data_IF_894218149238
#
_entry.id   IF_894218149238
#
_cell.length_a   1.000
_cell.length_b   1.000
_cell.length_c   1.000
_cell.angle_alpha   90.00
_cell.angle_beta   90.00
_cell.angle_gamma   90.00
#
_symmetry.space_group_name_H-M   'P 1'
#
loop_
_entity.id
_entity.type
_entity.pdbx_description
1 polymer ?
#
# COMPACT_ATOMS: atom_id res chain seq x y z
N UNK A 1 4.87 18.27 7.13
CA UNK A 1 4.51 17.19 8.29
C UNK A 1 3.75 15.91 7.75
N UNK A 2 2.62 16.02 7.23
CA UNK A 2 2.27 14.64 6.74
C UNK A 2 3.19 14.02 5.78
N UNK A 3 3.81 14.47 4.67
CA UNK A 3 4.83 13.50 4.08
C UNK A 3 5.85 13.10 4.77
N UNK A 4 6.39 13.62 6.03
CA UNK A 4 7.57 13.03 6.94
C UNK A 4 6.95 11.46 7.56
N UNK A 5 5.49 11.56 8.20
CA UNK A 5 5.13 10.71 8.63
C UNK A 5 4.89 9.80 7.77
N UNK A 6 4.01 9.88 6.35
CA UNK A 6 4.19 8.91 5.24
C UNK A 6 5.45 8.15 4.94
N UNK A 7 6.77 8.59 5.29
CA UNK A 7 7.91 8.74 4.32
C UNK A 7 8.60 7.42 5.65
N UNK A 8 8.27 7.74 7.24
CA UNK A 8 8.50 6.58 7.86
C UNK A 8 7.42 5.39 8.29
N UNK A 9 6.79 5.80 7.75
CA UNK A 9 5.98 4.60 7.56
C UNK A 9 5.79 3.56 6.46
N UNK A 10 6.23 4.21 5.19
CA UNK A 10 6.86 3.44 4.03
C UNK A 10 7.95 3.09 4.30
N UNK A 11 8.95 3.31 5.12
CA UNK A 11 9.88 3.03 5.21
C UNK A 11 10.50 1.78 6.33
N UNK A 12 9.46 1.58 7.52
CA UNK A 12 8.78 0.70 8.06
C UNK A 12 7.94 -0.60 7.89
N UNK A 13 7.62 -0.31 6.79
CA UNK A 13 6.04 -1.00 6.00
C UNK A 13 7.23 -2.37 4.94
N UNK A 14 6.98 -3.24 5.28
CA UNK A 14 7.12 -4.14 3.95
C UNK A 14 6.42 -4.39 2.83
N UNK A 15 4.96 -3.79 3.03
CA UNK A 15 4.11 -4.19 1.73
C UNK A 15 3.38 -2.62 1.85
N UNK A 16 2.49 -2.22 1.00
CA UNK A 16 1.45 -1.52 0.80
C UNK A 16 0.10 -2.05 -0.06
N UNK A 17 -0.56 -1.62 0.53
CA UNK A 17 -2.26 -1.61 0.14
C UNK A 17 -3.01 -0.01 -0.29
N UNK A 18 -3.44 0.14 -1.70
CA UNK A 18 -4.29 1.24 -2.12
C UNK A 18 -5.32 0.79 -1.82
N UNK A 19 -6.06 1.17 -0.89
CA UNK A 19 -7.82 1.22 -1.14
C UNK A 19 -8.23 2.42 -2.04
N UNK A 20 -8.60 2.11 -3.36
CA UNK A 20 -9.15 2.62 -4.07
C UNK A 20 -11.02 3.18 -3.78
N UNK A 21 -11.20 4.08 -3.96
CA UNK A 21 -12.33 4.78 -3.63
C UNK A 21 -12.84 5.77 -4.49
N UNK A 22 -14.07 6.34 -5.01
CA UNK A 22 -13.95 7.84 -6.23
C UNK A 22 -13.44 9.15 -5.73
N UNK A 23 -12.97 8.98 -4.35
CA UNK A 23 -12.23 10.26 -3.85
C UNK A 23 -10.97 9.82 -4.09
N UNK A 24 -10.41 8.67 -3.73
CA UNK A 24 -9.03 8.55 -4.58
C UNK A 24 -8.47 8.67 -6.01
N UNK A 25 -9.65 8.79 -6.97
CA UNK A 25 -9.15 9.12 -8.39
C UNK A 25 -8.16 10.67 -8.50
N UNK A 26 -8.57 11.44 -7.22
CA UNK A 26 -8.09 12.64 -7.74
C UNK A 26 -6.53 12.70 -6.60
N UNK A 27 -6.38 12.09 -5.69
CA UNK A 27 -5.68 11.93 -5.14
C UNK A 27 -4.14 11.77 -5.94
N UNK A 28 -3.28 12.49 -5.34
CA UNK A 28 -1.52 12.83 -6.02
C UNK A 28 -0.67 11.91 -5.05
N UNK A 29 -1.73 11.46 -3.57
CA UNK A 29 -0.66 10.65 -2.51
C UNK A 29 -1.11 9.28 -3.36
N UNK A 30 -1.88 8.89 -3.53
CA UNK A 30 -1.86 7.26 -3.62
C UNK A 30 -1.28 6.95 -4.72
N UNK A 31 -0.73 7.46 -6.04
CA UNK A 31 0.09 7.15 -7.25
C UNK A 31 2.09 7.63 -6.21
N UNK A 32 1.68 8.43 -5.30
CA UNK A 32 3.15 9.05 -4.67
C UNK A 32 3.84 7.60 -3.80
N UNK A 33 2.71 7.29 -3.10
CA UNK A 33 3.25 5.86 -1.88
C UNK A 33 3.43 4.83 -2.85
N UNK A 34 2.82 4.30 -3.73
CA UNK A 34 2.69 3.11 -4.30
C UNK A 34 4.12 3.24 -5.69
N UNK A 35 4.47 4.31 -5.73
CA UNK A 35 5.71 4.39 -6.62
C UNK A 35 6.99 4.34 -5.71
N UNK A 36 6.71 5.19 -4.78
CA UNK A 36 7.65 4.60 -3.51
C UNK A 36 8.01 3.49 -2.75
N UNK A 37 6.93 2.92 -2.35
CA UNK A 37 6.53 1.70 -1.66
C UNK A 37 7.65 0.52 -2.96
N UNK A 38 7.83 0.79 -4.14
CA UNK A 38 7.82 -0.26 -5.10
C UNK A 38 9.50 -0.45 -5.44
N UNK A 39 10.17 -1.77 -4.99
CA UNK A 39 11.47 -1.88 -5.44
C UNK A 39 11.37 -1.52 -7.16
N UNK A 40 12.55 -1.27 -7.61
CA UNK A 40 12.68 -0.63 -8.94
C UNK A 40 12.14 -1.76 -9.66
N UNK A 41 12.08 -2.63 -9.56
CA UNK A 41 11.64 -3.78 -10.84
C UNK A 41 10.01 -3.21 -11.11
N UNK A 42 9.87 -3.77 -12.67
CA UNK A 42 8.51 -2.70 -13.24
C UNK A 42 6.95 -3.82 -12.70
N UNK A 43 6.93 -4.51 -11.92
CA UNK A 43 6.04 -5.27 -10.91
C UNK A 43 6.38 -5.13 -9.94
N UNK A 44 5.63 -4.30 -8.93
CA UNK A 44 6.31 -5.08 -7.33
C UNK A 44 5.21 -6.15 -7.08
N UNK A 45 5.78 -6.89 -6.23
CA UNK A 45 5.09 -7.81 -5.36
C UNK A 45 4.83 -7.14 -3.71
N UNK A 46 5.28 -6.01 -3.94
CA UNK A 46 4.89 -5.41 -2.57
C UNK A 46 4.11 -4.26 -2.42
N UNK A 47 3.65 -3.99 -3.35
CA UNK A 47 2.52 -2.77 -3.55
C UNK A 47 0.96 -3.93 -4.29
N UNK A 48 0.11 -3.30 -3.83
CA UNK A 48 -1.07 -3.76 -4.64
C UNK A 48 -2.44 -2.86 -4.29
N UNK A 49 -3.52 -2.70 -5.35
CA UNK A 49 -4.45 -2.09 -5.74
C UNK A 49 -5.91 -3.23 -5.13
N UNK A 50 -6.59 -2.78 -4.13
CA UNK A 50 -7.84 -2.68 -4.14
C UNK A 50 -8.99 -2.05 -4.36
N UNK A 51 -10.32 -2.29 -4.95
CA UNK A 51 -11.44 -1.50 -5.98
C UNK A 51 -12.06 -1.95 -5.57
N UNK A 52 -13.10 -1.19 -5.15
CA UNK A 52 -14.66 -1.74 -5.29
C UNK A 52 -15.81 -1.94 -6.47
N UNK A 53 -15.67 -3.67 -6.01
CA UNK A 53 -16.16 -3.91 -7.57
C UNK A 53 -17.40 -3.49 -7.96
N UNK A 54 -17.77 -3.25 -9.47
CA UNK A 54 -18.78 -2.82 -9.73
C UNK A 54 -19.15 -1.26 -9.70
N UNK A 55 -18.17 -0.24 -9.13
CA UNK A 55 -18.14 0.57 -8.58
C UNK A 55 -16.82 1.53 -9.49
N UNK A 56 -15.53 0.82 -9.48
CA UNK A 56 -14.53 1.58 -9.90
C UNK A 56 -13.63 0.19 -10.91
N UNK A 57 -13.19 0.75 -11.80
CA UNK A 57 -12.20 -0.12 -12.87
C UNK A 57 -11.00 0.53 -12.56
N UNK A 58 -10.53 -0.40 -12.58
CA UNK A 58 -8.51 -0.08 -12.52
C UNK A 58 -7.96 0.74 -13.65
N UNK A 59 -8.97 1.05 -15.24
CA UNK A 59 -8.82 2.02 -15.80
C UNK A 59 -9.34 3.02 -15.36
N UNK A 60 -10.00 3.16 -14.65
CA UNK A 60 -10.49 5.10 -14.46
C UNK A 60 -9.28 5.30 -13.91
N UNK A 61 -8.26 4.90 -12.77
CA UNK A 61 -6.99 5.12 -12.51
C UNK A 61 -5.70 5.44 -13.56
N UNK A 62 -4.60 6.35 -12.87
CA UNK A 62 -3.87 6.68 -14.23
C UNK A 62 -3.03 5.17 -14.20
N UNK A 63 -1.94 5.21 -14.98
CA UNK A 63 -1.17 4.17 -14.93
C UNK A 63 0.10 3.53 -14.30
N UNK A 64 -0.47 4.29 -12.57
CA UNK A 64 0.72 3.67 -11.52
C UNK A 64 -0.05 2.25 -10.41
N UNK A 65 -1.65 2.08 -11.61
CA UNK A 65 -2.24 0.80 -11.10
C UNK A 65 -1.67 -0.43 -11.42
N UNK A 66 -0.66 0.09 -12.63
CA UNK A 66 0.50 -1.70 -13.70
C UNK A 66 1.26 -1.51 -12.43
N UNK A 67 1.68 -0.49 -12.20
CA UNK A 67 2.79 -1.10 -10.92
C UNK A 67 2.82 -1.96 -9.69
N UNK A 68 1.10 -2.16 -9.69
CA UNK A 68 0.58 -2.70 -8.50
C UNK A 68 0.05 -3.98 -8.55
N UNK A 69 -0.12 -4.98 -7.97
CA UNK A 69 -0.73 -6.12 -7.84
C UNK A 69 -2.26 -5.85 -7.60
N UNK A 70 -3.26 -6.06 -8.79
CA UNK A 70 -4.37 -5.96 -9.03
C UNK A 70 -5.16 -7.22 -7.83
N UNK A 71 -6.02 -7.20 -6.37
CA UNK A 71 -6.72 -8.04 -5.66
C UNK A 71 -8.01 -7.96 -6.50
N UNK A 72 -8.81 -8.72 -6.84
CA UNK A 72 -10.00 -8.85 -7.91
C UNK A 72 -10.81 -8.88 -7.00
N UNK A 73 -11.56 -7.79 -6.29
CA UNK A 73 -13.03 -7.43 -6.46
C UNK A 73 -13.48 -8.00 -5.07
N UNK A 74 -12.79 -8.98 -4.19
CA UNK A 74 -13.62 -9.15 -2.36
C UNK A 74 -12.52 -8.85 -1.66
N UNK A 75 -13.12 -9.06 -0.06
CA UNK A 75 -12.44 -8.79 0.80
C UNK A 75 -11.14 -10.26 1.13
N UNK A 76 -11.80 -11.07 0.84
CA UNK A 76 -11.42 -12.59 1.11
C UNK A 76 -10.22 -12.38 -0.16
N UNK A 77 -9.86 -11.74 -1.22
CA UNK A 77 -8.51 -11.79 -2.12
C UNK A 77 -7.50 -10.93 -1.32
N UNK A 78 -7.64 -10.21 -0.41
CA UNK A 78 -6.91 -8.82 0.15
C UNK A 78 -6.09 -9.53 1.48
N UNK A 79 -7.21 -10.45 1.86
CA UNK A 79 -7.08 -11.87 3.50
C UNK A 79 -6.24 -12.14 3.20
N UNK A 80 -6.49 -12.93 1.65
CA UNK A 80 -5.72 -14.52 0.69
C UNK A 80 -4.54 -13.84 0.93
N UNK A 81 -4.17 -12.94 -0.07
CA UNK A 81 -3.00 -11.91 -0.19
C UNK A 81 -2.21 -11.65 1.00
N UNK A 82 -2.97 -11.12 2.12
CA UNK A 82 -1.88 -10.57 3.58
C UNK A 82 -1.48 -11.96 3.63
N UNK A 83 -2.20 -13.18 4.17
CA UNK A 83 -2.33 -14.57 4.70
C UNK A 83 -0.80 -15.07 3.92
N UNK A 84 -0.84 -14.55 2.39
CA UNK A 84 0.41 -15.28 1.75
C UNK A 84 1.73 -14.76 2.47
N UNK A 85 1.60 -13.49 2.70
CA UNK A 85 2.71 -12.66 3.80
C UNK A 85 2.77 -12.52 5.25
N UNK A 86 2.10 -13.10 5.75
CA UNK A 86 2.15 -13.42 7.22
C UNK A 86 2.48 -14.47 7.46
N UNK A 87 2.59 -15.48 6.48
CA UNK A 87 3.42 -16.83 6.47
C UNK A 87 5.48 -16.61 6.31
N UNK A 88 5.45 -15.19 5.80
CA UNK A 88 6.67 -15.04 5.52
C UNK A 88 7.07 -13.98 6.14
N UNK A 89 6.62 -13.33 7.02
CA UNK A 89 6.44 -12.08 7.94
C UNK A 89 7.07 -12.49 9.04
N UNK A 90 8.49 -12.23 9.51
CA UNK A 90 9.58 -11.91 10.52
C UNK A 90 8.38 -11.41 11.54
N UNK A 91 7.88 -11.08 12.28
CA UNK A 91 6.84 -10.45 13.16
C UNK A 91 8.03 -9.89 14.08
N UNK A 92 7.81 -8.69 13.63
CA UNK A 92 8.88 -7.05 14.31
C UNK A 92 7.56 -6.62 15.49
N UNK A 93 8.55 -7.41 16.56
CA UNK A 93 7.89 -7.15 17.70
C UNK A 93 8.48 -5.71 17.83
N UNK A 94 7.20 -4.88 18.00
CA UNK A 94 7.66 -3.16 18.30
C UNK A 94 8.30 -3.25 19.81
N UNK A 95 9.61 -3.32 20.41
CA UNK A 95 9.89 -3.47 21.69
C UNK A 95 10.14 -1.59 21.46
N UNK A 96 8.98 -0.64 21.84
CA UNK A 96 8.95 0.43 21.89
C UNK A 96 10.51 0.91 22.69
N UNK A 97 11.41 1.88 22.21
CA UNK A 97 12.08 2.78 22.42
C UNK A 97 11.28 4.03 22.81
N UNK A 98 11.17 4.65 24.07
CA UNK A 98 10.53 5.63 24.68
C UNK A 98 11.08 7.15 23.35
N UNK A 99 9.97 7.23 22.80
CA UNK A 99 10.53 8.93 22.70
C UNK A 99 10.40 10.04 23.13
N UNK A 100 11.37 10.23 23.68
CA UNK A 100 12.08 11.37 24.23
C UNK A 100 11.15 12.55 23.68
N UNK A 101 10.66 13.54 24.53
CA UNK A 101 10.34 14.40 23.72
C UNK A 101 10.83 15.79 23.21
N UNK A 102 10.53 16.48 22.10
CA UNK A 102 11.74 16.81 22.05
C UNK A 102 11.80 18.94 22.40
N UNK A 103 12.49 18.90 23.41
CA UNK A 103 12.46 20.37 24.21
C UNK A 103 12.35 21.66 23.21
#
# INVERSE_FOLDING_TARGET
>A
MVAAVIEIALLSSSHIIAVHTLNGLQSKWIPYELGRAKSRSIVSSQSGGWFEAGRLAPGQFGSYVELCRLAKLRRSDVTAWLAQWSSRARSLAWHGGATTPLK
#
